data_IF_734730239927
#
_entry.id   IF_734730239927
#
_cell.length_a   1.000
_cell.length_b   1.000
_cell.length_c   1.000
_cell.angle_alpha   90.00
_cell.angle_beta   90.00
_cell.angle_gamma   90.00
#
_symmetry.space_group_name_H-M   'P 1'
#
loop_
_entity.id
_entity.type
_entity.pdbx_description
1 polymer ?
#
# COMPACT_ATOMS: atom_id res chain seq x y z
N UNK A 1 18.53 -5.49 -21.97
CA UNK A 1 18.53 -4.70 -20.88
C UNK A 1 18.46 -5.61 -19.67
N UNK A 2 18.95 -5.11 -18.59
CA UNK A 2 18.47 -5.52 -17.10
C UNK A 2 17.22 -4.57 -16.39
N UNK A 3 16.73 -5.25 -16.10
CA UNK A 3 15.33 -4.58 -15.32
C UNK A 3 15.63 -4.69 -14.13
N UNK A 4 16.30 -2.93 -13.69
CA UNK A 4 16.79 -2.67 -12.25
C UNK A 4 15.69 -2.38 -11.37
N UNK A 5 14.17 -2.16 -11.81
CA UNK A 5 13.40 -2.04 -10.61
C UNK A 5 12.73 -3.07 -10.44
N UNK A 6 12.83 -4.33 -10.12
CA UNK A 6 11.93 -5.58 -9.83
C UNK A 6 11.14 -5.62 -8.86
N UNK A 7 9.81 -6.11 -8.92
CA UNK A 7 9.33 -6.68 -7.74
C UNK A 7 9.73 -6.93 -6.38
N UNK A 8 9.56 -6.56 -5.48
CA UNK A 8 10.28 -6.89 -4.12
C UNK A 8 11.29 -5.79 -3.67
N UNK A 9 11.57 -4.76 -4.30
CA UNK A 9 13.34 -4.34 -4.28
C UNK A 9 12.48 -2.61 -3.37
N UNK A 10 13.75 -2.65 -2.88
CA UNK A 10 13.26 -1.69 -1.60
C UNK A 10 13.87 -0.46 -2.55
N UNK A 11 13.11 0.75 -2.67
CA UNK A 11 13.42 2.31 -3.16
C UNK A 11 12.93 3.41 -2.13
N UNK A 12 13.70 4.26 -2.40
CA UNK A 12 13.55 6.07 -1.95
C UNK A 12 12.76 6.17 -2.59
N UNK A 13 11.70 6.99 -1.96
CA UNK A 13 11.09 8.33 -3.23
C UNK A 13 11.80 9.36 -3.03
N UNK A 14 12.26 10.00 -4.03
CA UNK A 14 12.63 11.31 -4.45
C UNK A 14 11.82 12.85 -4.24
N UNK A 15 10.86 12.57 -4.52
CA UNK A 15 9.65 13.34 -5.66
C UNK A 15 8.00 13.27 -4.57
N UNK A 16 7.71 14.66 -4.30
CA UNK A 16 6.16 14.21 -3.69
C UNK A 16 5.59 14.36 -2.28
N UNK A 17 4.68 14.36 -2.02
CA UNK A 17 4.27 13.88 -0.82
C UNK A 17 4.88 12.76 0.24
N UNK A 18 5.27 12.06 -0.32
CA UNK A 18 6.45 11.18 0.51
C UNK A 18 7.80 11.28 0.15
N UNK A 19 8.28 12.52 -0.16
CA UNK A 19 9.74 12.12 -0.37
C UNK A 19 10.63 12.02 0.77
N UNK A 20 11.25 11.07 0.27
CA UNK A 20 12.11 10.69 1.44
C UNK A 20 11.80 9.01 2.61
N UNK A 21 10.42 9.03 1.77
CA UNK A 21 10.03 7.47 2.24
C UNK A 21 10.29 6.72 1.58
N UNK A 22 10.54 5.10 2.27
CA UNK A 22 10.77 4.01 1.69
C UNK A 22 9.71 3.32 1.08
N UNK A 23 10.00 2.63 0.19
CA UNK A 23 8.67 1.85 -0.23
C UNK A 23 9.04 0.35 -0.71
N UNK A 24 8.04 -0.53 -1.13
CA UNK A 24 8.66 -1.99 -1.80
C UNK A 24 7.67 -1.68 -3.21
N UNK A 25 8.82 -2.27 -4.31
CA UNK A 25 7.94 -2.37 -5.70
C UNK A 25 7.44 -3.68 -5.52
N UNK A 26 5.77 -3.00 -5.68
CA UNK A 26 5.11 -4.20 -6.28
C UNK A 26 4.97 -5.19 -7.40
N UNK A 27 4.65 -3.76 -8.56
CA UNK A 27 5.08 -4.08 -9.99
C UNK A 27 5.54 -3.03 -10.84
N UNK A 28 5.84 -3.52 -11.93
CA UNK A 28 7.13 -2.30 -12.85
C UNK A 28 6.25 -2.31 -13.81
N UNK A 29 6.22 -1.51 -14.47
CA UNK A 29 5.89 -0.90 -16.25
C UNK A 29 6.89 -0.44 -16.52
N UNK A 30 7.35 -1.10 -17.90
CA UNK A 30 8.87 -0.34 -18.66
C UNK A 30 8.02 -0.12 -19.58
N UNK A 31 7.06 -0.60 -20.43
CA UNK A 31 6.63 0.33 -21.11
C UNK A 31 5.73 1.54 -20.85
N UNK A 32 5.40 2.43 -21.86
CA UNK A 32 3.75 3.48 -21.83
C UNK A 32 2.58 2.91 -22.02
N UNK A 33 1.89 2.89 -20.86
CA UNK A 33 0.31 2.78 -21.04
C UNK A 33 -0.66 4.21 -21.12
N UNK A 34 -1.86 3.39 -22.16
CA UNK A 34 -2.53 4.71 -22.38
C UNK A 34 -2.79 5.72 -21.55
N UNK A 35 -2.50 5.34 -20.40
CA UNK A 35 -2.83 6.36 -19.19
C UNK A 35 -1.28 6.84 -18.38
N UNK A 36 -0.26 6.36 -18.53
CA UNK A 36 1.08 7.03 -18.54
C UNK A 36 1.74 6.82 -19.65
N UNK A 37 1.85 7.59 -20.23
CA UNK A 37 3.35 7.76 -21.13
C UNK A 37 4.35 7.73 -20.78
N UNK A 38 5.12 7.01 -19.61
CA UNK A 38 5.90 6.59 -18.81
C UNK A 38 6.38 6.06 -18.46
N UNK A 39 7.89 5.09 -18.27
CA UNK A 39 7.96 3.93 -17.20
C UNK A 39 7.51 4.13 -16.16
N UNK A 40 6.49 3.60 -15.29
CA UNK A 40 6.26 3.33 -13.87
C UNK A 40 6.03 2.33 -12.98
N UNK A 41 6.41 2.87 -11.70
CA UNK A 41 6.35 1.73 -10.61
C UNK A 41 4.95 1.52 -9.45
N UNK A 42 4.26 0.51 -9.52
CA UNK A 42 3.28 0.85 -8.67
C UNK A 42 4.38 0.32 -6.97
N UNK A 43 4.04 1.62 -6.00
CA UNK A 43 5.35 1.18 -4.79
C UNK A 43 4.10 1.35 -3.81
N UNK A 44 4.19 0.23 -2.61
CA UNK A 44 3.71 0.25 -1.66
C UNK A 44 4.83 0.69 -0.36
N UNK A 45 4.58 1.91 0.38
CA UNK A 45 5.44 2.28 1.75
C UNK A 45 4.92 2.79 2.85
N UNK A 46 5.47 3.12 3.72
CA UNK A 46 5.20 3.73 5.36
C UNK A 46 5.20 4.81 4.72
N UNK A 47 3.79 5.37 5.22
CA UNK A 47 3.55 6.93 4.92
C UNK A 47 4.38 7.44 6.28
N UNK A 48 3.89 6.73 7.57
CA UNK A 48 5.44 7.25 8.69
C UNK A 48 6.26 6.25 9.42
N UNK A 49 7.06 6.35 9.73
CA UNK A 49 8.17 5.80 10.01
C UNK A 49 7.67 4.80 11.21
N UNK A 50 7.93 3.80 11.94
CA UNK A 50 7.62 3.33 13.38
C UNK A 50 8.51 4.22 14.27
N UNK A 51 7.81 4.42 15.19
CA UNK A 51 8.68 4.69 16.57
C UNK A 51 9.19 3.56 17.15
N UNK A 52 10.51 3.56 18.18
CA UNK A 52 11.32 2.82 18.53
C UNK A 52 10.50 2.00 19.64
N UNK A 53 10.26 1.41 19.54
CA UNK A 53 9.41 0.10 20.44
C UNK A 53 10.11 0.12 21.78
N UNK A 54 10.16 1.14 22.98
CA UNK A 54 10.17 0.87 24.48
C UNK A 54 9.44 0.69 25.21
N UNK A 55 9.29 -0.40 26.46
CA UNK A 55 8.88 -0.95 27.12
C UNK A 55 7.39 -0.11 27.49
N UNK A 56 8.01 1.06 27.76
CA UNK A 56 6.85 2.28 28.15
C UNK A 56 5.90 2.26 26.98
N UNK A 57 6.18 2.56 25.64
CA UNK A 57 5.71 3.20 24.82
C UNK A 57 4.57 1.26 24.60
N UNK A 58 4.90 0.07 24.52
CA UNK A 58 4.32 -0.81 23.84
C UNK A 58 3.43 -1.50 25.30
N UNK A 59 3.58 -0.48 26.22
CA UNK A 59 2.70 -0.93 28.13
C UNK A 59 1.61 0.01 27.82
N UNK A 60 1.84 1.74 27.43
CA UNK A 60 0.63 2.48 27.09
C UNK A 60 -0.09 2.03 25.50
N UNK A 61 0.57 1.44 24.91
CA UNK A 61 -0.37 1.20 23.22
C UNK A 61 -1.44 -0.20 23.64
N UNK A 62 -0.83 -1.31 24.56
CA UNK A 62 -1.70 -2.77 25.53
C UNK A 62 -2.73 -1.80 26.64
N UNK A 63 -2.48 -0.70 27.24
CA UNK A 63 -3.52 -0.14 28.17
C UNK A 63 -4.35 0.96 27.30
N UNK A 64 -4.12 1.44 26.00
CA UNK A 64 -4.93 1.81 25.01
C UNK A 64 -5.92 0.78 24.15
N UNK A 65 -5.05 -0.05 24.19
CA UNK A 65 -5.92 -1.04 23.15
C UNK A 65 -7.06 -1.85 23.74
N UNK A 66 -7.12 -2.71 25.26
CA UNK A 66 -7.73 -3.00 26.32
C UNK A 66 -9.19 -1.92 26.82
N UNK A 67 -8.45 -0.65 27.25
CA UNK A 67 -9.46 0.37 27.22
C UNK A 67 -10.66 0.87 26.35
N UNK A 68 -10.21 0.56 24.01
CA UNK A 68 -10.86 0.55 23.91
C UNK A 68 -11.64 -0.73 23.03
N UNK A 69 -11.03 -2.44 24.03
CA UNK A 69 -11.66 -3.52 23.52
C UNK A 69 -12.80 -3.63 24.77
N UNK A 70 -12.86 -2.81 25.54
CA UNK A 70 -14.00 -2.58 26.60
C UNK A 70 -14.94 -1.64 26.06
N UNK A 71 -15.18 -1.07 24.74
CA UNK A 71 -15.99 -0.07 24.01
C UNK A 71 -16.39 -0.86 22.80
N UNK A 72 -18.46 -0.99 22.76
CA UNK A 72 -18.58 -1.57 21.35
C UNK A 72 -18.36 -1.68 20.50
N UNK A 73 -17.96 -0.29 19.54
CA UNK A 73 -17.23 -0.47 18.51
C UNK A 73 -15.72 -0.07 18.27
N UNK A 74 -15.32 -0.73 18.94
CA UNK A 74 -13.67 -0.84 18.81
C UNK A 74 -12.85 -1.28 17.98
N UNK A 75 -13.46 -2.62 17.53
CA UNK A 75 -12.65 -3.25 16.08
C UNK A 75 -12.12 -2.32 15.17
N UNK A 76 -12.75 -1.79 14.84
CA UNK A 76 -12.10 -0.76 13.56
C UNK A 76 -10.65 -0.25 14.30
N UNK A 77 -10.80 0.79 15.37
CA UNK A 77 -9.95 1.62 15.77
C UNK A 77 -8.94 0.92 16.74
N UNK A 78 -9.06 -0.36 16.92
CA UNK A 78 -7.91 -1.34 17.35
C UNK A 78 -6.87 -2.06 16.36
N UNK A 79 -7.89 -2.44 15.29
CA UNK A 79 -7.09 -2.86 13.87
C UNK A 79 -6.14 -1.74 13.36
N UNK A 80 -6.86 -0.30 13.38
CA UNK A 80 -5.69 0.76 13.14
C UNK A 80 -4.64 1.40 13.91
N UNK A 81 -4.51 0.94 15.41
CA UNK A 81 -3.86 1.15 16.57
C UNK A 81 -2.76 -0.28 16.33
N UNK A 82 -3.37 -1.47 15.93
CA UNK A 82 -2.51 -2.59 15.50
C UNK A 82 -1.60 -2.36 14.18
N UNK A 83 -1.99 -1.41 13.67
CA UNK A 83 -1.56 -1.30 11.91
C UNK A 83 -0.48 0.02 11.70
N UNK A 84 0.50 0.06 10.79
CA UNK A 84 1.28 1.40 10.15
C UNK A 84 0.50 1.97 9.25
N UNK A 85 0.44 3.14 8.96
CA UNK A 85 -0.03 3.90 8.02
C UNK A 85 0.93 3.55 6.61
N UNK A 86 0.12 2.98 5.31
CA UNK A 86 0.50 2.72 4.42
C UNK A 86 0.41 3.81 3.24
N UNK A 87 0.76 3.28 2.20
CA UNK A 87 0.56 4.47 1.40
C UNK A 87 0.78 3.45 -0.31
N UNK A 88 -0.28 3.02 -0.97
CA UNK A 88 -0.17 2.83 -2.47
C UNK A 88 0.04 3.48 -3.47
N UNK A 89 0.93 4.08 -4.22
CA UNK A 89 1.04 4.85 -4.92
C UNK A 89 1.59 4.17 -6.54
N UNK A 90 1.40 4.78 -7.45
CA UNK A 90 2.71 4.82 -8.94
C UNK A 90 3.00 5.83 -8.61
N UNK A 91 4.54 5.75 -9.14
CA UNK A 91 5.86 6.68 -9.41
C UNK A 91 5.93 6.19 -10.64
N UNK A 92 6.75 7.33 -10.99
CA UNK A 92 7.89 7.65 -12.06
C UNK A 92 9.05 6.96 -11.68
N UNK A 93 9.87 5.80 -12.45
CA UNK A 93 10.85 5.66 -12.56
C UNK A 93 12.03 6.21 -12.05
N UNK A 94 11.84 7.63 -12.57
CA UNK A 94 13.01 8.70 -12.52
C UNK A 94 12.66 9.64 -11.06
N UNK A 95 11.37 8.96 -10.34
CA UNK A 95 11.55 9.83 -9.52
C UNK A 95 11.99 8.81 -7.75
N UNK A 96 12.41 8.00 -8.12
CA UNK A 96 12.45 6.46 -7.43
C UNK A 96 14.57 6.30 -7.12
N UNK A 97 14.77 6.16 -5.96
CA UNK A 97 16.25 5.94 -5.94
C UNK A 97 16.51 4.04 -5.67
N UNK A 98 16.51 3.43 -6.13
CA UNK A 98 16.79 1.94 -5.83
C UNK A 98 18.06 1.61 -5.35
N UNK A 99 17.35 0.70 -3.77
CA UNK A 99 18.48 0.18 -3.12
C UNK A 99 18.93 -0.94 -3.08
N UNK A 100 19.58 -1.34 -2.66
CA UNK A 100 20.46 -3.02 -2.98
C UNK A 100 19.30 -3.89 -2.24
N UNK A 101 18.70 -3.39 -1.44
CA UNK A 101 17.54 -4.38 -0.64
C UNK A 101 16.61 -4.74 -1.66
N UNK A 102 16.06 -6.26 -1.34
CA UNK A 102 14.94 -6.57 -2.09
C UNK A 102 14.53 -7.43 -0.71
N UNK A 103 12.76 -7.45 -0.54
CA UNK A 103 12.40 -8.31 0.23
C UNK A 103 11.47 -9.42 -0.64
N UNK A 104 12.06 -10.47 -0.38
CA UNK A 104 10.91 -12.00 -0.56
C UNK A 104 9.71 -11.33 -0.27
N UNK A 105 8.60 -12.01 -1.33
CA UNK A 105 6.75 -11.37 -1.20
C UNK A 105 6.39 -12.74 -0.11
N UNK A 106 6.91 -12.13 0.77
CA UNK A 106 6.73 -12.83 2.69
C UNK A 106 5.35 -11.80 3.23
N UNK A 107 5.52 -10.89 2.81
CA UNK A 107 4.04 -9.69 3.46
C UNK A 107 2.84 -9.44 2.91
N UNK A 108 2.44 -10.84 1.76
CA UNK A 108 1.13 -10.96 1.28
C UNK A 108 0.74 -9.45 0.22
N UNK A 109 1.39 -9.10 0.39
CA UNK A 109 1.27 -7.16 -0.88
C UNK A 109 0.92 -7.56 -1.69
N UNK A 110 1.36 -8.51 -2.63
CA UNK A 110 0.89 -8.68 -4.14
C UNK A 110 -0.32 -9.29 -4.24
N UNK A 111 -0.45 -10.10 -3.26
CA UNK A 111 -2.08 -10.50 -3.47
C UNK A 111 -3.10 -9.37 -3.10
N UNK A 112 -2.90 -8.71 -1.96
CA UNK A 112 -3.34 -7.42 -1.58
C UNK A 112 -3.82 -6.79 -2.96
N UNK A 113 -2.68 -6.10 -3.96
CA UNK A 113 -2.45 -5.32 -4.02
C UNK A 113 -3.24 -5.63 -5.96
N UNK A 114 -3.10 -6.95 -6.29
CA UNK A 114 -3.90 -7.53 -7.44
C UNK A 114 -5.29 -7.09 -7.19
N UNK A 115 -6.02 -7.25 -6.11
CA UNK A 115 -7.45 -6.84 -6.26
C UNK A 115 -7.62 -5.89 -6.34
N UNK A 116 -6.53 -4.62 -5.85
CA UNK A 116 -6.57 -2.83 -6.31
C UNK A 116 -6.71 -2.99 -7.67
N UNK A 117 -5.66 -3.61 -8.37
CA UNK A 117 -5.69 -3.99 -10.11
C UNK A 117 -6.81 -4.07 -11.14
N UNK A 118 -7.30 -4.76 -10.05
CA UNK A 118 -8.70 -5.28 -11.07
C UNK A 118 -9.29 -4.33 -11.15
N UNK A 119 -9.91 -4.16 -9.87
CA UNK A 119 -10.47 -3.19 -9.06
C UNK A 119 -10.94 -1.44 -9.91
N UNK A 120 -9.55 -1.29 -10.49
CA UNK A 120 -8.95 0.02 -11.11
C UNK A 120 -9.23 -0.41 -12.53
N UNK A 121 -8.99 -1.35 -13.29
CA UNK A 121 -9.57 -1.48 -14.38
C UNK A 121 -10.92 -1.67 -14.90
N UNK A 122 -11.48 -2.25 -13.95
CA UNK A 122 -12.83 -2.09 -13.63
C UNK A 122 -13.92 -1.08 -14.38
N UNK A 123 -13.30 0.00 -13.14
CA UNK A 123 -13.35 1.43 -13.00
C UNK A 123 -13.00 2.46 -14.15
N UNK A 124 -12.51 1.65 -15.36
CA UNK A 124 -11.69 2.38 -16.33
C UNK A 124 -12.72 2.04 -17.27
N UNK A 125 -13.33 0.80 -17.40
CA UNK A 125 -13.27 0.60 -18.39
C UNK A 125 -14.98 0.83 -17.95
N UNK A 126 -16.01 1.22 -16.96
CA UNK A 126 -16.84 1.93 -17.02
C UNK A 126 -17.18 3.16 -17.30
N UNK A 127 -16.45 3.97 -16.62
CA UNK A 127 -16.02 5.40 -17.21
C UNK A 127 -15.86 5.36 -18.97
N UNK A 128 -15.15 4.53 -19.19
CA UNK A 128 -15.18 4.79 -20.98
C UNK A 128 -16.31 4.08 -21.58
N UNK A 129 -16.95 3.31 -21.18
CA UNK A 129 -18.71 3.19 -21.18
C UNK A 129 -19.75 4.28 -21.45
N UNK A 130 -19.16 4.87 -20.40
CA UNK A 130 -20.30 6.27 -19.94
C UNK A 130 -19.64 6.92 -20.96
N UNK A 131 -18.37 7.57 -21.34
CA UNK A 131 -18.33 8.98 -21.94
C UNK A 131 -18.38 8.33 -23.52
N UNK A 132 -18.00 6.85 -24.22
CA UNK A 132 -18.87 6.85 -25.16
C UNK A 132 -20.32 6.70 -25.34
N UNK A 133 -21.22 6.69 -24.24
CA UNK A 133 -22.45 6.46 -24.51
C UNK A 133 -23.19 7.96 -24.41
N UNK A 134 -22.51 8.76 -23.25
CA UNK A 134 -22.68 10.35 -23.88
C UNK A 134 -22.27 11.32 -25.02
N UNK A 135 -21.39 10.62 -25.53
CA UNK A 135 -21.00 11.15 -26.77
C UNK A 135 -22.43 10.34 -27.93
N UNK A 136 -22.67 9.67 -27.76
CA UNK A 136 -23.69 9.03 -28.62
C UNK A 136 -25.34 8.94 -29.07
N UNK A 137 -25.67 10.36 -27.86
CA UNK A 137 -27.02 10.93 -26.97
C UNK A 137 -28.12 9.30 -27.42
N UNK A 138 -27.98 8.41 -26.67
CA UNK A 138 -28.90 7.34 -26.24
C UNK A 138 -29.23 7.45 -25.20
N UNK A 139 -30.21 7.68 -24.36
CA UNK A 139 -31.37 7.55 -23.51
C UNK A 139 -30.98 7.73 -22.34
N UNK A 140 -31.38 9.06 -21.86
CA UNK A 140 -31.00 9.32 -20.44
C UNK A 140 -31.05 8.86 -19.14
N UNK A 141 -32.23 7.61 -19.44
CA UNK A 141 -32.40 6.84 -18.05
C UNK A 141 -31.74 6.01 -17.76
N UNK A 142 -30.89 4.93 -19.08
CA UNK A 142 -30.23 4.21 -18.63
C UNK A 142 -28.66 4.77 -18.37
N UNK A 143 -28.71 5.88 -18.58
CA UNK A 143 -27.12 6.71 -18.52
C UNK A 143 -26.86 7.18 -16.95
N UNK A 144 -28.01 7.86 -16.51
CA UNK A 144 -28.42 7.92 -15.03
C UNK A 144 -28.20 6.34 -14.36
N UNK A 145 -28.87 5.39 -14.86
CA UNK A 145 -28.58 4.01 -14.12
C UNK A 145 -27.38 3.73 -14.09
N UNK A 146 -25.99 3.84 -15.09
CA UNK A 146 -24.94 3.44 -15.29
C UNK A 146 -23.89 4.28 -14.44
N UNK A 147 -24.16 6.03 -14.37
CA UNK A 147 -23.58 6.96 -13.10
C UNK A 147 -23.86 6.44 -11.50
N UNK A 148 -24.88 6.09 -11.54
CA UNK A 148 -25.04 5.25 -9.92
C UNK A 148 -24.52 4.59 -9.84
N UNK A 149 -23.92 3.54 -10.71
CA UNK A 149 -23.34 2.09 -10.46
C UNK A 149 -21.94 2.42 -10.79
N UNK A 150 -21.47 3.56 -11.81
CA UNK A 150 -20.13 4.03 -11.31
C UNK A 150 -19.68 4.48 -10.05
N UNK A 151 -20.81 5.30 -9.55
CA UNK A 151 -20.68 5.58 -7.88
C UNK A 151 -20.18 4.69 -6.64
N UNK A 152 -21.05 3.72 -7.13
CA UNK A 152 -20.80 2.52 -5.71
C UNK A 152 -19.66 1.86 -6.46
N UNK A 153 -19.61 1.89 -7.50
CA UNK A 153 -17.79 0.95 -7.77
C UNK A 153 -16.65 1.53 -6.95
N UNK A 154 -16.86 3.53 -7.39
CA UNK A 154 -15.67 4.20 -6.45
C UNK A 154 -15.57 3.98 -5.09
N UNK A 155 -16.33 3.91 -4.39
CA UNK A 155 -17.32 3.53 -3.14
C UNK A 155 -16.18 2.40 -3.16
N UNK A 156 -16.62 1.39 -3.65
CA UNK A 156 -16.29 -0.36 -3.41
C UNK A 156 -14.60 0.23 -3.38
N UNK A 157 -14.18 -0.12 -4.15
CA UNK A 157 -12.78 0.73 -4.78
C UNK A 157 -11.98 1.20 -3.33
N UNK A 158 -12.82 2.73 -3.39
CA UNK A 158 -12.38 3.44 -2.08
C UNK A 158 -12.01 1.94 -0.49
N UNK A 159 -13.16 1.48 -0.70
CA UNK A 159 -13.06 0.49 0.88
C UNK A 159 -12.30 -0.13 0.54
N UNK A 160 -11.84 -0.77 -0.68
CA UNK A 160 -11.27 -2.10 -0.62
C UNK A 160 -9.33 -1.16 -0.53
N UNK A 161 -9.53 -0.63 -1.50
CA UNK A 161 -7.66 0.44 -0.97
C UNK A 161 -7.73 0.65 0.71
N UNK A 162 -8.72 0.95 1.33
CA UNK A 162 -8.41 1.00 2.77
C UNK A 162 -8.54 -0.45 2.96
N UNK A 163 -9.33 -1.44 2.96
CA UNK A 163 -8.62 -2.59 3.85
C UNK A 163 -7.43 -3.30 3.21
N UNK A 164 -7.01 -2.86 1.92
CA UNK A 164 -5.69 -3.14 1.75
C UNK A 164 -4.17 -2.93 2.59
N UNK A 165 -4.52 -1.12 2.99
CA UNK A 165 -3.70 -0.73 3.29
C UNK A 165 -3.84 -0.90 4.77
N UNK A 166 -4.83 -1.26 5.50
CA UNK A 166 -4.75 -1.59 6.78
C UNK A 166 -3.99 -3.33 6.66
N UNK A 167 -4.63 -4.40 6.03
CA UNK A 167 -4.13 -5.47 5.80
C UNK A 167 -2.66 -5.83 6.29
N UNK A 168 -1.96 -5.08 4.89
CA UNK A 168 -0.41 -4.80 4.92
C UNK A 168 -0.19 -3.73 6.07
N UNK A 169 -0.56 -2.84 6.10
CA UNK A 169 0.05 -1.93 7.77
C UNK A 169 -0.36 -2.84 8.75
N UNK A 170 -0.81 -3.82 9.33
CA UNK A 170 -0.76 -5.23 9.89
C UNK A 170 0.33 -5.77 10.03
N UNK A 171 0.29 -6.79 9.04
CA UNK A 171 1.27 -7.69 8.72
C UNK A 171 2.94 -7.05 8.85
N UNK A 172 2.75 -5.97 8.50
CA UNK A 172 4.22 -5.30 8.57
C UNK A 172 4.51 -4.87 9.98
N UNK A 173 3.36 -4.46 11.27
CA UNK A 173 3.21 -3.73 12.18
C UNK A 173 3.71 -5.45 13.10
N UNK A 174 2.93 -6.46 12.45
CA UNK A 174 3.19 -7.91 13.34
C UNK A 174 4.65 -8.32 13.07
N UNK A 175 5.47 -7.81 11.85
CA UNK A 175 7.09 -8.36 11.58
C UNK A 175 7.64 -7.29 12.44
N UNK A 176 7.59 -6.26 12.45
CA UNK A 176 8.27 -4.98 13.26
C UNK A 176 8.34 -5.28 14.58
N UNK A 177 7.20 -6.22 15.43
CA UNK A 177 6.92 -6.17 16.30
C UNK A 177 7.68 -7.63 16.85
N UNK A 178 7.35 -8.76 15.84
CA UNK A 178 8.01 -9.75 15.51
C UNK A 178 9.44 -9.86 16.28
N UNK A 179 10.42 -8.88 14.98
CA UNK A 179 11.57 -8.49 14.98
C UNK A 179 12.25 -8.56 16.57
N UNK A 180 11.42 -7.14 17.01
CA UNK A 180 11.84 -6.44 18.16
C UNK A 180 11.67 -7.41 19.59
N UNK A 181 10.72 -8.22 20.12
CA UNK A 181 10.48 -8.56 20.95
C UNK A 181 10.91 -10.30 20.99
N UNK A 182 11.04 -10.88 20.00
CA UNK A 182 11.55 -12.08 20.35
C UNK A 182 13.05 -12.27 19.90
N UNK A 183 13.90 -11.63 19.76
CA UNK A 183 15.01 -11.54 18.78
C UNK A 183 15.90 -12.11 18.38
N UNK A 184 14.80 -13.82 17.72
CA UNK A 184 14.62 -14.63 16.65
C UNK A 184 13.70 -14.28 16.04
N UNK A 185 14.15 -14.35 14.52
CA UNK A 185 13.05 -14.25 13.25
C UNK A 185 13.58 -15.56 12.80
N UNK A 186 12.99 -16.35 12.54
CA UNK A 186 13.06 -17.73 11.64
C UNK A 186 13.74 -17.53 9.99
N UNK A 187 13.89 -16.03 9.83
CA UNK A 187 13.66 -15.91 8.26
C UNK A 187 14.99 -15.72 7.98
N UNK A 188 15.19 -16.00 6.62
CA UNK A 188 16.86 -15.86 6.56
C UNK A 188 17.49 -14.16 7.13
N UNK A 189 19.15 -14.51 7.20
CA UNK A 189 19.49 -13.09 8.07
C UNK A 189 19.50 -12.08 7.03
N UNK A 190 19.62 -12.29 5.79
CA UNK A 190 18.94 -11.88 4.78
C UNK A 190 17.81 -10.89 4.59
N UNK A 191 16.68 -11.85 4.65
CA UNK A 191 15.42 -10.96 4.79
C UNK A 191 15.32 -9.99 6.15
N UNK A 192 15.87 -10.36 7.25
CA UNK A 192 15.89 -10.02 8.45
C UNK A 192 16.61 -8.50 8.16
N UNK A 193 17.49 -8.67 7.74
CA UNK A 193 18.23 -7.27 7.41
C UNK A 193 17.68 -6.49 6.47
N UNK A 194 17.53 -6.85 5.52
CA UNK A 194 16.02 -6.07 4.56
C UNK A 194 15.09 -5.50 4.75
N UNK A 195 13.91 -6.58 5.98
CA UNK A 195 12.58 -5.78 6.66
C UNK A 195 13.38 -4.75 8.00
N UNK A 196 14.61 -4.94 8.58
CA UNK A 196 15.17 -4.00 9.08
C UNK A 196 15.48 -2.98 8.42
N UNK A 197 16.15 -2.49 7.25
CA UNK A 197 15.90 -1.38 6.55
C UNK A 197 15.20 -0.51 6.33
N UNK A 198 13.95 -1.54 5.95
CA UNK A 198 12.42 -0.87 5.74
C UNK A 198 12.09 0.22 6.81
N UNK A 199 12.44 -0.63 8.11
CA UNK A 199 11.63 0.58 9.14
C UNK A 199 12.73 1.54 9.00
N UNK A 200 13.65 1.27 9.57
CA UNK A 200 15.10 2.15 10.07
C UNK A 200 14.23 3.68 9.27
N UNK A 201 14.53 4.57 10.22
CA UNK A 201 14.68 5.84 9.37
C UNK A 201 15.95 6.15 8.68
N UNK A 202 15.57 7.00 7.48
CA UNK A 202 16.83 7.30 6.72
C UNK A 202 17.34 8.78 7.70
N UNK A 203 19.08 8.04 7.41
CA UNK A 203 20.14 9.64 8.46
C UNK A 203 20.46 10.42 7.39
N UNK A 204 20.66 11.20 7.25
CA UNK A 204 21.52 11.64 6.35
C UNK A 204 21.91 12.82 6.98
#
# INVERSE_FOLDING_TARGET
MVKFYKPGKIVVILNGRYAGRKGVIVKSNYESVKDRKYPHCMVVGLSKGPKKPTKRNIAKLQAKIKKLESQDNASDRVKNLKSFGVFIKHYNMAHLLATRYTLKDELGIAKSVAKIDELDKKLKEDKAAIENKEKNKKDDKDLEALKSKLGQEKDDFKNEVRNAKLNIGSEMYKRFMKGFVSGKSDEDKENQINTQFLFKKLQF
#
